data_IF_747565928584
#
_entry.id   IF_747565928584
#
_cell.length_a   1.000
_cell.length_b   1.000
_cell.length_c   1.000
_cell.angle_alpha   90.00
_cell.angle_beta   90.00
_cell.angle_gamma   90.00
#
_symmetry.space_group_name_H-M   'P 1'
#
loop_
_entity.id
_entity.type
_entity.pdbx_description
1 polymer ?
#
# COMPACT_ATOMS: atom_id res chain seq x y z
N UNK A 1 10.53 12.86 7.99
CA UNK A 1 10.27 13.35 6.50
C UNK A 1 9.23 14.50 6.70
N UNK A 2 9.26 15.53 6.13
CA UNK A 2 8.35 16.73 6.48
C UNK A 2 6.98 16.28 5.37
N UNK A 3 5.81 16.85 6.42
CA UNK A 3 4.71 16.48 6.10
C UNK A 3 4.04 16.81 4.86
N UNK A 4 4.85 17.87 3.76
CA UNK A 4 4.74 18.23 2.30
C UNK A 4 5.45 16.79 1.64
N UNK A 5 6.52 16.53 2.00
CA UNK A 5 7.00 15.36 1.44
C UNK A 5 6.46 14.18 1.28
N UNK A 6 5.67 13.78 2.44
CA UNK A 6 4.97 12.58 2.67
C UNK A 6 3.60 12.99 1.56
N UNK A 7 2.77 13.89 1.40
CA UNK A 7 1.85 13.81 0.70
C UNK A 7 2.16 13.91 -0.61
N UNK A 8 3.64 14.88 -1.01
CA UNK A 8 3.75 14.47 -3.04
C UNK A 8 4.38 12.54 -2.54
N UNK A 9 5.11 12.11 -1.88
CA UNK A 9 4.99 10.77 -1.89
C UNK A 9 3.87 9.42 -1.99
N UNK A 10 2.73 10.41 -1.41
CA UNK A 10 1.44 9.53 -1.26
C UNK A 10 1.33 9.95 -2.90
N UNK A 11 0.79 10.85 -3.52
CA UNK A 11 -0.06 11.68 -4.94
C UNK A 11 1.14 10.50 -5.77
N UNK A 12 2.33 10.70 -5.74
CA UNK A 12 3.08 9.97 -6.78
C UNK A 12 3.23 8.62 -6.65
N UNK A 13 2.82 7.66 -5.98
CA UNK A 13 2.24 6.35 -5.65
C UNK A 13 0.90 6.07 -6.21
N UNK A 14 0.37 6.92 -5.82
CA UNK A 14 -1.31 7.05 -5.93
C UNK A 14 -1.31 6.86 -7.19
N UNK A 15 -0.69 8.17 -8.00
CA UNK A 15 -1.03 7.99 -9.68
C UNK A 15 -0.14 6.89 -10.09
N UNK A 16 1.22 6.34 -9.68
CA UNK A 16 2.09 5.03 -10.07
C UNK A 16 1.31 3.75 -10.71
N UNK A 17 0.30 3.54 -8.92
CA UNK A 17 -0.33 2.65 -8.91
C UNK A 17 -1.80 2.74 -9.63
N UNK A 18 -1.84 3.50 -10.26
CA UNK A 18 -3.03 3.89 -10.56
C UNK A 18 -4.48 3.47 -9.51
N UNK A 19 -4.25 4.42 -8.44
CA UNK A 19 -5.24 4.53 -7.60
C UNK A 19 -5.55 2.74 -7.10
N UNK A 20 -4.96 2.00 -6.90
CA UNK A 20 -5.26 0.44 -6.85
C UNK A 20 -4.40 -0.03 -5.84
N UNK A 21 -4.84 -1.05 -5.26
CA UNK A 21 -3.78 -2.12 -3.73
C UNK A 21 -3.19 -2.62 -5.13
N UNK A 22 -1.92 -2.77 -5.10
CA UNK A 22 -1.18 -3.67 -5.90
C UNK A 22 -1.18 -5.26 -5.39
N UNK A 23 -1.64 -5.43 -4.09
CA UNK A 23 -1.84 -6.88 -3.56
C UNK A 23 -3.00 -7.41 -4.18
N UNK A 24 -4.33 -7.17 -4.24
CA UNK A 24 -5.62 -7.39 -4.33
C UNK A 24 -6.56 -6.76 -5.91
N UNK A 25 -5.54 -5.70 -6.50
CA UNK A 25 -6.49 -5.04 -6.97
C UNK A 25 -7.47 -4.16 -6.95
N UNK A 26 -7.85 -3.84 -6.17
CA UNK A 26 -9.42 -3.20 -5.79
C UNK A 26 -8.83 -1.30 -5.60
N UNK A 27 -9.74 -0.39 -6.19
CA UNK A 27 -10.12 0.74 -6.15
C UNK A 27 -9.59 0.91 -4.26
N UNK A 28 -8.71 2.04 -4.43
CA UNK A 28 -8.11 2.12 -2.82
C UNK A 28 -8.84 3.79 -2.98
N UNK A 29 -9.23 3.73 -1.50
CA UNK A 29 -9.96 5.18 -1.61
C UNK A 29 -8.92 5.78 -0.88
N UNK A 30 -8.74 7.44 -1.31
CA UNK A 30 -8.10 8.28 -0.88
C UNK A 30 -8.50 9.01 0.66
N UNK A 31 -7.58 9.10 1.93
CA UNK A 31 -8.08 9.56 2.92
C UNK A 31 -8.66 10.60 3.35
N UNK A 32 -9.35 10.47 3.47
CA UNK A 32 -10.16 12.38 4.17
C UNK A 32 -11.31 11.85 5.40
N UNK A 33 -12.19 12.47 5.63
CA UNK A 33 -12.93 13.04 6.80
C UNK A 33 -13.66 11.98 6.73
N UNK A 34 -14.17 11.79 7.64
CA UNK A 34 -14.78 10.46 7.43
C UNK A 34 -14.47 8.44 7.46
N UNK A 35 -13.28 8.86 6.34
CA UNK A 35 -12.71 7.77 5.73
C UNK A 35 -11.42 7.44 6.85
N UNK A 36 -11.59 6.87 8.20
CA UNK A 36 -10.45 6.77 9.35
C UNK A 36 -10.25 4.85 9.02
N UNK A 37 -10.87 4.04 9.14
CA UNK A 37 -10.59 2.69 9.00
C UNK A 37 -11.31 1.72 8.37
N UNK A 38 -11.36 2.45 6.74
CA UNK A 38 -11.77 1.72 5.88
C UNK A 38 -10.87 0.41 5.28
N UNK A 39 -11.77 -1.14 5.22
CA UNK A 39 -10.46 -1.67 4.61
C UNK A 39 -9.92 -1.60 3.18
N UNK A 40 -10.67 -0.80 2.73
CA UNK A 40 -10.18 -0.09 0.87
C UNK A 40 -9.25 1.27 1.42
N UNK A 41 -9.33 1.91 2.45
CA UNK A 41 -8.47 2.86 2.77
C UNK A 41 -6.91 2.77 2.05
N UNK A 42 -6.73 3.92 1.19
CA UNK A 42 -5.32 3.57 0.38
C UNK A 42 -4.33 3.96 1.60
N UNK A 43 -3.16 3.24 1.44
CA UNK A 43 -2.61 3.16 2.90
C UNK A 43 -0.90 2.88 1.97
N UNK A 44 0.48 3.89 2.18
CA UNK A 44 1.86 3.26 1.82
C UNK A 44 2.16 1.99 2.54
N UNK A 45 2.87 1.07 1.98
CA UNK A 45 3.78 -0.25 2.31
C UNK A 45 5.22 0.18 1.72
N UNK A 46 5.83 -0.71 2.77
CA UNK A 46 7.00 -0.96 2.83
C UNK A 46 7.52 -2.17 2.45
N UNK A 47 7.92 -2.16 0.95
CA UNK A 47 7.83 -3.62 0.26
C UNK A 47 8.95 -4.28 1.50
N UNK A 48 10.17 -3.51 1.28
CA UNK A 48 11.47 -3.50 2.54
C UNK A 48 10.86 -2.83 3.68
N UNK A 49 10.48 -3.55 4.91
CA UNK A 49 10.22 -3.13 6.27
C UNK A 49 10.88 -2.01 6.41
N UNK A 50 10.26 -0.94 7.14
CA UNK A 50 11.10 -0.07 7.71
C UNK A 50 12.10 -1.03 8.79
N UNK A 51 11.53 -1.56 9.63
CA UNK A 51 12.65 -2.47 10.53
C UNK A 51 13.62 -3.43 10.38
N UNK A 52 13.75 -3.34 8.73
CA UNK A 52 15.13 -3.58 7.89
C UNK A 52 15.78 -2.78 7.21
N UNK A 53 15.19 -1.22 7.59
CA UNK A 53 16.07 -0.74 6.66
C UNK A 53 15.24 -0.23 5.72
N UNK A 54 14.21 -0.39 5.23
CA UNK A 54 13.45 -0.37 3.80
C UNK A 54 13.51 1.11 3.66
N UNK A 55 13.49 2.20 2.77
CA UNK A 55 13.37 3.62 2.68
C UNK A 55 12.37 3.94 2.33
N UNK A 56 11.65 5.14 2.49
CA UNK A 56 10.20 5.74 2.52
C UNK A 56 10.42 6.55 1.08
N UNK A 57 10.56 5.87 0.10
CA UNK A 57 10.61 6.58 -1.53
C UNK A 57 10.01 5.80 -2.25
N UNK A 58 10.06 6.27 -2.73
CA UNK A 58 9.46 5.55 -4.62
C UNK A 58 9.92 3.79 -4.97
N UNK A 59 10.91 3.93 -4.69
CA UNK A 59 11.22 2.55 -5.01
C UNK A 59 10.99 1.45 -4.01
N UNK A 60 10.66 1.67 -2.74
CA UNK A 60 10.42 1.08 -2.12
C UNK A 60 8.92 0.97 -1.50
N UNK A 61 8.28 1.79 -1.67
CA UNK A 61 6.61 2.08 -1.52
C UNK A 61 5.64 1.75 -2.64
N UNK A 62 4.58 1.01 -2.26
CA UNK A 62 3.71 0.77 -2.98
C UNK A 62 2.33 0.80 -2.45
N UNK A 63 1.18 1.14 -3.35
CA UNK A 63 -0.49 1.46 -2.54
C UNK A 63 -0.88 -0.20 -1.97
N UNK A 64 -1.14 0.05 -1.14
CA UNK A 64 -1.80 -1.12 -0.48
C UNK A 64 -3.03 -0.41 -0.02
N UNK A 65 -4.28 -1.58 0.06
CA UNK A 65 -5.43 -1.11 1.19
C UNK A 65 -5.29 -1.37 2.00
N UNK A 66 -5.72 -1.09 3.27
CA UNK A 66 -5.66 -1.17 4.47
C UNK A 66 -5.71 -2.36 5.06
N UNK A 67 -7.15 -3.08 4.75
CA UNK A 67 -6.62 -4.71 5.00
C UNK A 67 -5.52 -5.52 4.32
N UNK A 68 -5.36 -5.63 2.65
CA UNK A 68 -3.93 -5.91 2.40
C UNK A 68 -2.51 -5.30 3.44
N UNK A 69 -2.59 -4.77 3.77
CA UNK A 69 -1.52 -3.70 4.39
C UNK A 69 -1.46 -4.87 5.93
N UNK A 70 -2.83 -4.73 6.90
CA UNK A 70 -2.64 -5.38 7.75
C UNK A 70 -2.36 -7.10 7.48
N UNK A 71 -3.05 -7.11 6.81
CA UNK A 71 -3.14 -8.97 6.18
C UNK A 71 -1.53 -8.82 6.24
N UNK A 72 -0.93 -8.11 5.62
CA UNK A 72 0.57 -8.99 5.07
C UNK A 72 1.57 -8.72 6.23
N UNK A 73 1.15 -8.32 7.15
CA UNK A 73 2.20 -7.93 8.25
C UNK A 73 3.62 -8.36 7.70
N UNK A 74 4.31 -9.26 8.54
CA UNK A 74 5.97 -9.05 8.02
C UNK A 74 6.33 -10.28 6.93
N UNK A 75 5.07 -10.57 5.93
CA UNK A 75 5.33 -11.26 5.03
C UNK A 75 6.22 -11.05 4.23
N UNK A 76 6.77 -11.34 3.37
CA UNK A 76 7.65 -10.97 2.31
C UNK A 76 6.64 -10.38 1.14
N UNK A 77 6.81 -9.23 0.29
CA UNK A 77 5.93 -8.98 -0.66
C UNK A 77 5.23 -9.18 -1.65
N UNK A 78 6.62 -9.87 -2.37
CA UNK A 78 6.18 -10.81 -3.30
C UNK A 78 5.72 -12.72 -3.36
N UNK A 79 5.98 -13.07 -2.06
CA UNK A 79 4.68 -14.12 -1.52
C UNK A 79 3.39 -13.50 -1.25
N UNK A 80 3.27 -12.24 -0.62
CA UNK A 80 1.83 -11.55 -0.19
C UNK A 80 1.18 -11.77 -1.72
N UNK A 81 1.85 -10.83 -2.51
CA UNK A 81 1.26 -10.74 -3.62
C UNK A 81 0.84 -12.10 -4.52
N UNK A 82 1.18 -12.77 -4.38
CA UNK A 82 1.16 -14.27 -5.06
C UNK A 82 0.33 -14.85 -4.69
N UNK A 83 -0.07 -14.62 -3.17
CA UNK A 83 -1.27 -15.29 -2.27
C UNK A 83 -2.61 -14.82 -2.93
N UNK A 84 -2.38 -13.16 -2.82
CA UNK A 84 -3.41 -12.27 -2.83
C UNK A 84 -3.90 -12.41 -4.29
N UNK A 85 -3.11 -12.71 -5.29
CA UNK A 85 -3.36 -13.56 -7.05
C UNK A 85 -4.55 -14.53 -6.87
N UNK A 86 -4.01 -15.68 -6.23
CA UNK A 86 -4.29 -16.90 -6.17
C UNK A 86 -5.73 -16.94 -6.03
N UNK A 87 -6.06 -15.94 -4.89
CA UNK A 87 -7.17 -15.53 -4.28
C UNK A 87 -8.58 -15.70 -5.26
N UNK A 88 -7.80 -14.17 -5.93
CA UNK A 88 -8.82 -13.80 -6.93
C UNK A 88 -8.96 -14.29 -7.98
N UNK A 89 -8.43 -15.42 -8.54
CA UNK A 89 -8.56 -16.15 -9.64
C UNK A 89 -8.98 -17.20 -9.32
N UNK A 90 -10.25 -17.49 -8.00
CA UNK A 90 -10.91 -18.37 -7.36
C UNK A 90 -12.22 -18.34 -8.53
#
# INVERSE_FOLDING_TARGET
MKAAQRIRLFNDVFARDEGRCVYCGIPARRPGRGVKRAPDLATLDHVVPKSFGGPLNCANIVLACSACNNERGTMEAQAFKALKAGRTEA
#
